data_IF_550758068475
#
_entry.id   IF_550758068475
#
_cell.length_a   1.000
_cell.length_b   1.000
_cell.length_c   1.000
_cell.angle_alpha   90.00
_cell.angle_beta   90.00
_cell.angle_gamma   90.00
#
_symmetry.space_group_name_H-M   'P 1'
#
loop_
_entity.id
_entity.type
_entity.pdbx_description
1 polymer ?
#
# COMPACT_ATOMS: atom_id res chain seq x y z
N UNK A 1 18.24 33.35 -48.82
CA UNK A 1 18.27 32.21 -48.62
C UNK A 1 17.82 32.00 -47.73
N UNK A 2 17.20 30.85 -47.42
CA UNK A 2 16.01 30.32 -46.35
C UNK A 2 17.12 29.93 -44.81
N UNK A 3 16.50 30.85 -43.94
CA UNK A 3 16.80 30.63 -42.11
C UNK A 3 15.69 29.89 -42.01
N UNK A 4 15.15 29.11 -42.17
CA UNK A 4 13.45 28.69 -41.64
C UNK A 4 13.19 26.87 -41.70
N UNK A 5 14.63 26.66 -41.07
CA UNK A 5 14.56 24.71 -41.05
C UNK A 5 15.16 24.17 -40.08
N UNK A 6 15.21 24.84 -38.59
CA UNK A 6 15.35 24.46 -37.45
C UNK A 6 14.26 23.45 -36.92
N UNK A 7 14.40 22.56 -37.38
CA UNK A 7 13.73 21.57 -36.92
C UNK A 7 13.96 21.29 -35.01
N UNK A 8 12.92 21.63 -34.27
CA UNK A 8 12.56 22.12 -32.99
C UNK A 8 12.95 20.40 -32.08
N UNK A 9 14.68 20.36 -32.19
CA UNK A 9 14.54 18.75 -31.33
C UNK A 9 14.91 18.93 -30.01
N UNK A 10 14.57 20.33 -29.29
CA UNK A 10 14.66 21.05 -28.10
C UNK A 10 13.04 19.74 -27.26
N UNK A 11 12.27 20.44 -28.48
CA UNK A 11 10.59 19.07 -28.03
C UNK A 11 10.87 17.62 -27.35
N UNK A 12 12.06 17.14 -28.01
CA UNK A 12 12.59 15.78 -27.54
C UNK A 12 13.08 15.67 -26.38
N UNK A 13 13.94 16.60 -26.20
CA UNK A 13 14.89 16.48 -24.96
C UNK A 13 14.01 16.84 -23.53
N UNK A 14 12.87 17.82 -24.07
CA UNK A 14 11.67 17.93 -22.77
C UNK A 14 10.93 16.86 -23.05
N UNK A 15 10.68 15.95 -23.85
CA UNK A 15 9.72 14.90 -23.41
C UNK A 15 10.67 13.60 -23.07
N UNK A 16 11.49 13.48 -23.23
CA UNK A 16 12.92 12.51 -23.15
C UNK A 16 12.89 12.67 -21.26
N UNK A 17 13.08 14.49 -21.03
CA UNK A 17 13.07 14.49 -19.53
C UNK A 17 12.46 14.26 -18.53
N UNK A 18 11.10 14.26 -19.36
CA UNK A 18 9.24 13.80 -18.67
C UNK A 18 9.22 12.58 -18.35
N UNK A 19 9.69 11.53 -19.37
CA UNK A 19 9.52 10.34 -19.27
C UNK A 19 10.51 9.88 -18.37
N UNK A 20 11.58 10.42 -18.16
CA UNK A 20 12.96 10.36 -17.13
C UNK A 20 12.37 10.11 -15.78
N UNK A 21 11.87 11.03 -15.83
CA UNK A 21 11.00 11.88 -14.24
C UNK A 21 10.09 11.10 -13.69
N UNK A 22 9.25 10.49 -14.55
CA UNK A 22 8.15 9.55 -14.29
C UNK A 22 9.01 8.26 -14.26
N UNK A 23 9.92 7.67 -15.14
CA UNK A 23 10.58 6.50 -14.89
C UNK A 23 11.19 6.20 -13.38
N UNK A 24 11.74 7.76 -12.64
CA UNK A 24 12.36 6.82 -11.80
C UNK A 24 11.50 7.58 -10.79
N UNK A 25 10.26 8.28 -10.42
CA UNK A 25 9.43 8.20 -9.60
C UNK A 25 8.77 6.66 -9.63
N UNK A 26 8.40 6.36 -10.27
CA UNK A 26 7.53 4.87 -10.12
C UNK A 26 8.88 3.90 -9.55
N UNK A 27 9.80 3.67 -10.21
CA UNK A 27 11.05 3.13 -9.67
C UNK A 27 11.08 3.53 -8.23
N UNK A 28 11.38 3.94 -7.52
CA UNK A 28 11.17 4.89 -6.52
C UNK A 28 10.27 4.50 -5.53
N UNK A 29 9.12 5.09 -5.86
CA UNK A 29 7.69 4.62 -5.20
C UNK A 29 7.39 3.04 -5.07
N UNK A 30 7.75 2.32 -5.85
CA UNK A 30 7.10 0.91 -6.43
C UNK A 30 8.81 0.08 -5.09
N UNK A 31 9.82 0.56 -4.72
CA UNK A 31 10.95 0.15 -4.07
C UNK A 31 10.68 0.70 -2.49
N UNK A 32 10.14 1.97 -2.07
CA UNK A 32 9.17 2.10 -1.22
C UNK A 32 8.09 1.38 -0.18
N UNK A 33 6.93 1.16 -1.46
CA UNK A 33 6.34 -0.02 -0.93
C UNK A 33 6.69 -1.20 -0.90
N UNK A 34 7.53 -1.67 -1.25
CA UNK A 34 8.11 -2.94 -1.01
C UNK A 34 8.82 -2.54 0.60
N UNK A 35 9.85 -1.63 0.57
CA UNK A 35 10.43 -1.71 2.07
C UNK A 35 9.23 -1.33 2.89
N UNK A 36 7.84 -0.74 2.60
CA UNK A 36 6.89 -0.78 3.78
C UNK A 36 6.45 -1.81 4.20
N UNK A 37 6.17 -2.41 2.94
CA UNK A 37 5.64 -4.12 3.13
C UNK A 37 6.83 -5.02 4.20
N UNK A 38 7.81 -4.64 3.79
CA UNK A 38 8.86 -5.51 4.70
C UNK A 38 8.79 -4.96 6.37
N UNK A 39 8.37 -3.72 6.00
CA UNK A 39 8.69 -3.17 7.78
C UNK A 39 7.05 -3.73 8.28
N UNK A 40 5.97 -3.82 7.81
CA UNK A 40 4.65 -4.02 8.23
C UNK A 40 5.03 -5.64 8.34
N UNK A 41 5.19 -6.63 7.94
CA UNK A 41 5.70 -7.83 8.07
C UNK A 41 6.45 -8.18 9.44
N UNK A 42 7.73 -7.54 9.50
CA UNK A 42 8.63 -7.27 10.97
C UNK A 42 7.37 -6.99 12.33
N UNK A 43 6.60 -5.68 11.75
CA UNK A 43 5.99 -5.30 12.94
C UNK A 43 4.78 -6.15 13.22
N UNK A 44 4.34 -7.17 12.03
CA UNK A 44 3.11 -8.54 12.76
C UNK A 44 3.97 -9.41 13.17
N UNK A 45 5.09 -9.78 12.75
CA UNK A 45 5.80 -10.75 13.15
C UNK A 45 6.13 -10.02 15.16
N UNK A 46 7.07 -8.80 15.57
CA UNK A 46 6.76 -8.64 16.78
C UNK A 46 5.50 -8.63 17.52
N UNK A 47 4.03 -8.14 16.99
CA UNK A 47 2.88 -8.31 17.72
C UNK A 47 3.07 -10.06 18.18
N UNK A 48 2.82 -10.79 16.65
CA UNK A 48 2.72 -12.24 17.20
C UNK A 48 3.27 -12.49 18.82
N UNK A 49 4.79 -12.44 18.59
CA UNK A 49 5.93 -12.56 19.71
C UNK A 49 5.26 -11.95 21.19
N UNK A 50 4.93 -10.52 20.74
CA UNK A 50 4.15 -9.85 22.22
C UNK A 50 2.86 -10.77 22.82
N UNK A 51 2.07 -11.29 21.43
CA UNK A 51 1.18 -11.49 21.91
C UNK A 51 1.39 -13.18 22.55
N UNK A 52 2.12 -14.24 22.24
CA UNK A 52 2.09 -15.19 22.28
C UNK A 52 3.25 -15.18 23.89
N UNK A 53 3.94 -14.41 23.88
CA UNK A 53 4.75 -13.95 25.41
C UNK A 53 3.61 -13.63 26.28
N UNK A 54 2.89 -13.03 26.11
CA UNK A 54 1.69 -12.74 27.23
C UNK A 54 0.95 -13.67 27.03
N UNK A 55 0.26 -14.91 26.69
CA UNK A 55 -0.50 -16.16 26.74
C UNK A 55 1.04 -17.08 27.22
N UNK A 56 1.99 -17.11 27.13
CA UNK A 56 2.92 -18.19 27.75
C UNK A 56 3.19 -17.86 29.35
N UNK A 57 2.92 -16.86 30.18
CA UNK A 57 2.85 -17.23 31.28
C UNK A 57 2.01 -17.73 32.12
N UNK A 58 2.23 -18.21 32.52
CA UNK A 58 1.75 -18.96 34.20
C UNK A 58 1.80 -18.38 35.17
N UNK A 59 0.30 -18.57 35.73
CA UNK A 59 -0.08 -17.77 36.82
C UNK A 59 0.74 -17.29 37.92
N UNK A 60 1.63 -18.30 38.43
CA UNK A 60 2.32 -17.67 39.40
C UNK A 60 4.03 -16.88 39.18
N UNK A 61 4.40 -16.64 37.92
CA UNK A 61 5.46 -15.87 37.18
C UNK A 61 5.15 -14.28 37.05
N UNK A 62 4.35 -13.75 37.35
CA UNK A 62 3.46 -12.64 37.03
C UNK A 62 3.50 -11.38 37.91
N UNK A 63 4.10 -11.63 39.49
CA UNK A 63 4.18 -10.82 40.43
C UNK A 63 5.84 -10.45 40.16
N UNK A 64 6.32 -10.60 38.81
CA UNK A 64 7.81 -10.14 39.10
C UNK A 64 8.62 -9.78 37.41
N UNK A 65 7.84 -10.37 36.08
CA UNK A 65 7.49 -9.94 35.13
C UNK A 65 6.91 -9.04 34.62
N UNK A 66 7.00 -7.27 34.69
CA UNK A 66 6.13 -6.16 33.67
C UNK A 66 5.82 -6.54 32.76
N UNK A 67 4.60 -6.71 32.22
CA UNK A 67 4.02 -7.15 30.71
C UNK A 67 3.88 -5.92 30.22
N UNK A 68 4.72 -4.59 30.84
CA UNK A 68 5.10 -3.57 29.97
C UNK A 68 5.21 -3.92 28.56
N UNK A 69 6.56 -3.96 28.34
CA UNK A 69 6.42 -3.61 26.57
C UNK A 69 5.65 -4.78 25.85
N UNK A 70 5.43 -5.62 26.10
CA UNK A 70 4.53 -6.73 24.97
C UNK A 70 3.79 -6.05 25.18
N UNK A 71 2.22 -5.37 26.28
CA UNK A 71 1.13 -4.61 26.39
C UNK A 71 1.53 -3.15 25.60
N UNK A 72 2.93 -2.84 25.29
CA UNK A 72 3.03 -1.71 24.47
C UNK A 72 2.86 -2.03 22.79
N UNK A 73 3.62 -3.25 22.61
CA UNK A 73 3.56 -3.77 21.12
C UNK A 73 2.17 -3.85 20.93
N UNK A 74 1.46 -4.82 21.54
CA UNK A 74 0.33 -4.73 21.08
C UNK A 74 -0.96 -3.75 20.73
N UNK A 75 -1.19 -2.74 22.01
CA UNK A 75 -1.87 -1.68 21.56
C UNK A 75 -1.35 -0.77 20.85
N UNK A 76 -0.36 -0.71 20.49
CA UNK A 76 0.46 0.39 19.40
C UNK A 76 0.13 -0.22 17.61
N UNK A 77 0.31 -1.16 17.69
CA UNK A 77 -0.75 -1.39 16.29
C UNK A 77 -2.07 -1.35 16.08
N UNK A 78 -1.81 -0.19 15.28
CA UNK A 78 -3.07 0.55 15.04
C UNK A 78 -3.75 0.46 13.43
N UNK A 79 -2.74 0.13 12.93
CA UNK A 79 -3.07 0.56 11.18
C UNK A 79 -2.78 -1.09 10.53
N UNK A 80 -2.36 -1.96 11.00
CA UNK A 80 -2.22 -3.41 9.78
C UNK A 80 -3.46 -4.21 11.02
N UNK A 81 -4.50 -4.71 9.63
CA UNK A 81 -5.49 -5.60 10.06
C UNK A 81 -5.29 -6.75 10.22
N UNK A 82 -5.31 -7.62 10.92
CA UNK A 82 -5.00 -8.87 11.16
C UNK A 82 -5.72 -9.71 11.91
N UNK A 83 -5.95 -10.66 11.77
CA UNK A 83 -6.64 -12.10 12.24
C UNK A 83 -5.71 -12.79 13.08
N UNK A 84 -5.84 -13.54 14.10
CA UNK A 84 -5.06 -14.16 15.08
C UNK A 84 -5.85 -15.48 15.18
N UNK A 85 -5.38 -16.83 14.84
CA UNK A 85 -5.83 -18.15 14.33
C UNK A 85 -5.14 -18.84 15.55
N UNK A 86 -5.74 -19.74 16.50
CA UNK A 86 -5.54 -20.83 17.21
C UNK A 86 -4.87 -21.87 16.60
N UNK A 87 -4.04 -22.59 17.26
CA UNK A 87 -4.05 -24.39 16.84
C UNK A 87 -4.59 -24.82 16.14
N UNK A 88 -6.08 -25.02 16.88
CA UNK A 88 -7.59 -25.71 16.40
C UNK A 88 -7.90 -25.10 14.84
N UNK A 89 -7.39 -24.00 14.83
CA UNK A 89 -8.10 -23.11 13.75
C UNK A 89 -9.31 -21.86 13.71
N UNK A 90 -9.42 -22.05 15.10
CA UNK A 90 -10.48 -20.91 15.85
C UNK A 90 -9.57 -19.34 15.83
N UNK A 91 -10.89 -18.41 15.51
CA UNK A 91 -10.36 -16.86 15.44
C UNK A 91 -10.55 -16.29 17.08
N UNK A 92 -9.34 -16.01 17.70
CA UNK A 92 -9.20 -16.12 18.98
C UNK A 92 -9.02 -14.35 19.26
N UNK A 93 -8.60 -13.27 17.97
CA UNK A 93 -8.58 -12.16 18.35
C UNK A 93 -8.60 -11.74 17.17
N UNK A 94 -9.29 -10.52 16.59
CA UNK A 94 -9.43 -9.31 15.68
C UNK A 94 -8.61 -8.06 15.96
N UNK A 95 -7.96 -7.51 15.15
CA UNK A 95 -6.90 -6.01 15.14
C UNK A 95 -7.55 -5.37 13.75
N UNK A 96 -7.84 -4.24 14.51
CA UNK A 96 -7.88 -2.90 13.00
C UNK A 96 -8.48 -3.30 11.94
N UNK A 97 -10.31 -3.56 11.96
CA UNK A 97 -10.94 -3.83 11.22
C UNK A 97 -12.36 -2.76 11.57
N UNK A 98 -13.32 -2.49 10.56
CA UNK A 98 -14.31 -1.67 10.70
C UNK A 98 -14.80 -2.63 12.04
N UNK A 99 -15.46 -1.24 12.88
CA UNK A 99 -16.30 -1.38 13.94
C UNK A 99 -17.68 -2.23 13.83
N UNK A 100 -18.27 -2.31 12.42
CA UNK A 100 -19.32 -2.89 12.33
C UNK A 100 -19.33 -4.58 11.87
N UNK A 101 -17.60 -5.09 11.48
CA UNK A 101 -17.66 -6.10 11.41
C UNK A 101 -17.47 -7.14 13.10
N UNK A 102 -16.70 -6.21 13.63
CA UNK A 102 -16.80 -6.83 15.44
C UNK A 102 -17.63 -7.84 15.58
N UNK A 103 -17.13 -9.27 16.23
CA UNK A 103 -17.92 -10.19 15.77
C UNK A 103 -18.49 -11.53 15.14
N UNK A 104 -18.37 -10.55 14.06
CA UNK A 104 -18.91 -11.21 12.59
C UNK A 104 -17.44 -12.41 12.43
N UNK A 105 -17.95 -13.74 13.16
CA UNK A 105 -16.78 -14.32 13.03
C UNK A 105 -17.06 -15.25 11.38
N UNK A 106 -18.27 -15.50 10.78
CA UNK A 106 -18.61 -15.58 9.53
C UNK A 106 -17.80 -15.52 8.31
N UNK A 107 -17.62 -14.04 8.77
CA UNK A 107 -16.61 -13.08 7.68
C UNK A 107 -15.13 -13.18 7.68
N UNK A 108 -15.21 -13.13 8.97
CA UNK A 108 -13.29 -13.32 9.98
C UNK A 108 -12.82 -14.83 8.75
N UNK A 109 -13.59 -15.89 9.12
CA UNK A 109 -13.24 -16.89 8.66
C UNK A 109 -13.07 -17.03 6.88
N UNK A 110 -14.39 -16.30 6.33
CA UNK A 110 -14.30 -16.34 4.83
C UNK A 110 -13.42 -15.39 4.56
N UNK A 111 -13.01 -14.47 4.87
CA UNK A 111 -11.28 -13.69 4.90
C UNK A 111 -10.02 -14.39 4.48
N UNK A 112 -9.93 -15.61 5.87
CA UNK A 112 -8.64 -16.39 6.08
C UNK A 112 -8.43 -16.98 5.02
N UNK A 113 -10.12 -17.59 4.90
CA UNK A 113 -9.99 -18.26 3.07
C UNK A 113 -9.69 -17.87 1.84
N UNK A 114 -9.86 -16.66 2.01
CA UNK A 114 -9.73 -15.72 0.58
C UNK A 114 -8.24 -15.73 0.49
N UNK A 115 -7.21 -15.17 1.85
CA UNK A 115 -5.91 -15.07 2.11
C UNK A 115 -5.19 -16.48 1.37
N UNK A 116 -5.67 -17.52 1.67
CA UNK A 116 -5.12 -18.51 2.12
C UNK A 116 -5.29 -19.24 0.12
N UNK A 117 -6.66 -18.81 -0.14
CA UNK A 117 -6.89 -18.92 -1.67
C UNK A 117 -5.75 -18.23 -2.90
N UNK A 118 -5.43 -17.00 -2.14
CA UNK A 118 -4.55 -16.25 -2.50
C UNK A 118 -3.08 -16.20 -2.57
N UNK A 119 -2.41 -17.47 -1.62
CA UNK A 119 -1.20 -18.16 -1.84
C UNK A 119 -0.53 -17.48 -0.58
N UNK A 120 -1.41 -16.39 0.48
CA UNK A 120 -0.89 -15.74 1.38
C UNK A 120 -0.41 -17.09 2.56
N UNK A 121 0.88 -16.96 3.00
CA UNK A 121 1.63 -17.52 3.73
C UNK A 121 1.45 -16.95 5.28
N UNK A 122 0.30 -16.91 6.20
CA UNK A 122 0.47 -17.00 7.68
C UNK A 122 1.66 -16.41 8.28
N UNK A 123 1.80 -15.52 8.75
CA UNK A 123 2.91 -15.54 10.47
C UNK A 123 2.39 -16.62 11.14
N UNK A 124 3.68 -17.64 11.15
CA UNK A 124 3.30 -19.54 12.03
C UNK A 124 4.32 -18.75 13.67
N UNK A 125 3.98 -18.48 14.79
CA UNK A 125 4.21 -18.85 15.87
C UNK A 125 3.97 -20.19 16.48
N UNK A 126 4.21 -20.52 17.81
CA UNK A 126 3.95 -21.55 18.48
C UNK A 126 2.37 -22.21 18.94
N UNK A 127 2.18 -21.18 19.44
CA UNK A 127 1.09 -20.85 19.61
C UNK A 127 -0.68 -20.76 19.01
N UNK A 128 -0.15 -19.62 18.46
CA UNK A 128 -0.64 -18.90 17.24
C UNK A 128 -0.52 -18.39 16.09
N UNK A 129 -1.33 -18.06 14.80
CA UNK A 129 -1.14 -17.92 13.61
C UNK A 129 -1.81 -16.59 12.91
N UNK A 130 -1.11 -15.04 12.88
CA UNK A 130 -1.22 -13.80 12.30
C UNK A 130 -1.59 -13.98 10.25
N UNK A 131 -2.98 -14.22 10.32
CA UNK A 131 -3.41 -13.60 9.09
C UNK A 131 -3.48 -12.02 8.86
N UNK A 132 -2.72 -11.33 8.12
CA UNK A 132 -2.53 -9.57 8.26
C UNK A 132 -2.67 -9.44 6.88
N UNK A 133 -3.11 -7.93 6.67
CA UNK A 133 -3.50 -7.64 5.02
C UNK A 133 -2.98 -6.53 5.42
N UNK A 134 -2.16 -5.89 4.38
CA UNK A 134 -2.00 -4.78 3.77
C UNK A 134 -1.96 -3.54 4.23
N UNK A 135 -2.18 -2.69 5.22
CA UNK A 135 -2.05 -0.68 5.64
C UNK A 135 -2.48 -0.44 4.80
N UNK A 136 -3.57 0.49 5.06
CA UNK A 136 -4.44 1.70 4.05
C UNK A 136 -3.16 2.54 3.40
N UNK A 137 -1.94 2.51 4.16
CA UNK A 137 -0.75 3.09 3.88
C UNK A 137 -0.03 2.57 2.58
N UNK A 138 0.20 1.34 3.08
CA UNK A 138 0.79 0.50 2.11
C UNK A 138 -0.03 0.47 0.68
N UNK A 139 -1.48 -0.31 0.87
CA UNK A 139 -2.28 0.37 -0.04
C UNK A 139 -2.30 1.47 -0.93
N UNK A 140 -2.49 2.35 -0.50
CA UNK A 140 -2.17 3.60 -0.95
C UNK A 140 -1.21 4.02 -1.68
N UNK A 141 0.31 3.78 -0.99
CA UNK A 141 1.32 4.08 -1.60
C UNK A 141 1.24 3.23 -3.33
N UNK A 142 0.91 2.04 -3.08
CA UNK A 142 1.44 1.20 -4.59
C UNK A 142 0.06 1.43 -5.42
N UNK A 143 -1.47 1.91 -5.06
CA UNK A 143 -1.85 3.04 -5.96
C UNK A 143 -1.44 4.09 -6.63
N UNK A 144 -0.21 4.76 -5.80
CA UNK A 144 0.04 6.33 -6.39
C UNK A 144 0.58 5.76 -7.29
N UNK A 145 1.54 4.80 -8.07
CA UNK A 145 1.56 5.55 -9.19
C UNK A 145 0.77 5.35 -10.81
N UNK A 146 -0.67 4.94 -10.18
CA UNK A 146 -1.75 4.82 -11.56
C UNK A 146 -2.41 6.39 -11.40
N UNK A 147 -2.18 6.93 -10.20
CA UNK A 147 -3.08 8.31 -9.78
C UNK A 147 -2.14 9.06 -10.37
N UNK A 148 -0.79 9.00 -10.53
CA UNK A 148 0.25 9.81 -10.93
C UNK A 148 0.02 9.99 -12.46
N UNK A 149 -0.05 8.53 -13.43
CA UNK A 149 0.00 8.69 -14.77
C UNK A 149 -1.25 9.35 -15.14
N UNK A 150 -2.29 8.90 -14.45
CA UNK A 150 -3.49 9.63 -14.50
C UNK A 150 -3.71 11.51 -14.73
N UNK A 151 -3.07 11.71 -13.77
CA UNK A 151 -2.79 13.11 -13.30
C UNK A 151 -1.98 13.78 -14.55
N UNK A 152 -0.68 13.05 -15.03
CA UNK A 152 0.08 13.45 -16.19
C UNK A 152 -0.41 13.48 -17.34
N UNK A 153 -1.36 12.37 -17.50
CA UNK A 153 -1.89 11.81 -18.66
C UNK A 153 -3.07 13.02 -19.13
N UNK A 154 -3.96 13.29 -17.90
CA UNK A 154 -4.69 14.38 -18.04
C UNK A 154 -4.00 15.94 -18.36
N UNK A 155 -2.85 16.61 -17.98
CA UNK A 155 -2.34 17.03 -18.53
C UNK A 155 -2.03 17.67 -19.49
N UNK A 156 -1.44 16.17 -20.04
CA UNK A 156 -1.21 16.23 -21.60
C UNK A 156 -2.16 16.14 -22.47
N UNK A 157 -3.12 15.65 -22.13
CA UNK A 157 -4.23 15.85 -22.57
C UNK A 157 -5.09 17.07 -22.92
N UNK A 158 -5.20 17.74 -22.17
CA UNK A 158 -5.76 19.39 -21.96
C UNK A 158 -4.70 19.92 -22.38
N UNK A 159 -3.31 19.68 -22.59
CA UNK A 159 -2.16 20.29 -23.34
C UNK A 159 -2.36 20.07 -24.72
N UNK A 160 -2.65 19.05 -24.98
CA UNK A 160 -3.09 18.48 -26.80
C UNK A 160 -4.56 19.44 -27.20
N UNK A 161 -5.82 19.71 -26.46
CA UNK A 161 -6.16 20.03 -26.88
C UNK A 161 -6.64 21.71 -26.94
N UNK A 162 -5.55 22.28 -26.36
CA UNK A 162 -5.85 23.47 -26.19
C UNK A 162 -4.68 24.06 -27.78
N UNK A 163 -3.55 23.22 -27.66
CA UNK A 163 -2.84 23.49 -28.99
C UNK A 163 -3.38 23.37 -30.05
N UNK A 164 -4.28 22.23 -30.38
CA UNK A 164 -5.52 21.63 -31.57
C UNK A 164 -6.51 22.71 -31.87
N UNK A 165 -7.16 23.50 -30.76
CA UNK A 165 -7.61 24.23 -31.00
C UNK A 165 -7.43 25.33 -31.00
N UNK A 166 -6.14 26.31 -30.85
CA UNK A 166 -5.43 26.80 -31.25
C UNK A 166 -5.51 27.37 -32.94
N UNK A 167 -4.58 25.84 -33.43
CA UNK A 167 -4.50 25.51 -34.76
C UNK A 167 -5.63 26.02 -35.66
N UNK A 168 -6.49 25.13 -35.01
CA UNK A 168 -8.13 25.31 -35.85
C UNK A 168 -8.51 26.70 -35.89
N UNK A 169 -7.99 27.98 -34.97
CA UNK A 169 -8.58 29.32 -34.55
C UNK A 169 -7.82 29.86 -35.61
N UNK A 170 -6.58 29.58 -36.09
CA UNK A 170 -5.66 30.16 -37.03
C UNK A 170 -6.14 30.00 -38.27
N UNK A 171 -6.65 28.91 -38.53
CA UNK A 171 -7.15 28.03 -40.04
C UNK A 171 -8.27 29.04 -40.77
N UNK A 172 -9.38 29.35 -39.59
CA UNK A 172 -11.09 30.07 -39.56
C UNK A 172 -10.59 31.58 -40.36
N UNK A 173 -9.26 32.13 -39.47
CA UNK A 173 -9.01 33.53 -39.67
C UNK A 173 -8.49 33.79 -40.95
N UNK A 174 -8.40 32.81 -42.00
CA UNK A 174 -8.17 33.10 -43.26
C UNK A 174 -9.48 33.24 -44.04
N UNK A 175 -10.17 32.81 -44.02
CA UNK A 175 -11.69 32.34 -44.45
C UNK A 175 -12.88 33.13 -44.07
N UNK A 176 -12.67 34.47 -43.28
CA UNK A 176 -13.40 35.33 -41.84
C UNK A 176 -12.84 36.81 -42.85
#
# INVERSE_FOLDING_TARGET
MDIYRKKSTWKIYLAILGVVIVAVSLIYTNYLAGKLAEEEKKKAELWLLAIEDITDFDNEDIDYCGLEIQTFIVSSNTTIPAIIVNERGGIDYVANFDRELEGNEAYFKEEVAKLQAAGFEPIKGFAFSIYYKESNILRQLRFFPIIQLLLIGSFVLFGYLALNSARRAEQNRVWA
#
